data_IF_740135374778
#
_entry.id   IF_740135374778
#
_cell.length_a   1.000
_cell.length_b   1.000
_cell.length_c   1.000
_cell.angle_alpha   90.00
_cell.angle_beta   90.00
_cell.angle_gamma   90.00
#
_symmetry.space_group_name_H-M   'P 1'
#
loop_
_entity.id
_entity.type
_entity.pdbx_description
1 polymer ?
#
# COMPACT_ATOMS: atom_id res chain seq x y z
N UNK A 1 -8.98 -12.67 5.64
CA UNK A 1 -8.52 -11.16 5.31
C UNK A 1 -9.70 -11.12 4.64
N UNK A 2 -10.77 -9.69 4.86
CA UNK A 2 -11.37 -9.02 3.68
C UNK A 2 -10.72 -7.75 2.97
N UNK A 3 -10.75 -7.54 2.10
CA UNK A 3 -10.07 -6.99 1.07
C UNK A 3 -10.82 -5.47 1.30
N UNK A 4 -10.60 -4.51 0.56
CA UNK A 4 -11.25 -3.08 0.22
C UNK A 4 -11.68 -3.42 -1.34
N UNK A 5 -12.88 -3.42 -1.63
CA UNK A 5 -13.03 -3.21 -3.01
C UNK A 5 -13.26 -2.03 -3.30
N UNK A 6 -13.29 -1.16 -2.81
CA UNK A 6 -12.99 0.41 -3.09
C UNK A 6 -11.68 0.39 -3.98
N UNK A 7 -10.71 0.13 -3.35
CA UNK A 7 -9.05 -0.01 -3.38
C UNK A 7 -8.74 -1.00 -4.68
N UNK A 8 -9.19 -2.11 -4.56
CA UNK A 8 -9.20 -3.16 -5.99
C UNK A 8 -9.64 -2.65 -7.23
N UNK A 9 -10.87 -1.68 -6.82
CA UNK A 9 -11.54 -0.80 -8.40
C UNK A 9 -10.71 0.23 -8.69
N UNK A 10 -10.06 1.01 -7.67
CA UNK A 10 -9.67 2.10 -8.03
C UNK A 10 -7.83 1.67 -8.83
N UNK A 11 -7.76 0.66 -7.80
CA UNK A 11 -6.15 0.43 -8.39
C UNK A 11 -6.24 -0.09 -10.59
N UNK A 12 -7.69 -1.02 -10.18
CA UNK A 12 -7.85 -1.34 -11.44
C UNK A 12 -8.11 -0.45 -12.32
N UNK A 13 -8.66 0.53 -12.14
CA UNK A 13 -9.40 1.54 -12.98
C UNK A 13 -7.89 2.96 -13.24
N UNK A 14 -6.50 2.56 -12.46
CA UNK A 14 -5.39 3.21 -12.54
C UNK A 14 -4.39 2.23 -13.81
N UNK A 15 -5.09 1.05 -13.44
CA UNK A 15 -4.07 0.13 -14.58
C UNK A 15 -4.81 0.22 -16.32
N UNK A 16 -6.05 1.37 -16.25
CA UNK A 16 -6.86 1.29 -17.19
C UNK A 16 -7.45 -0.11 -17.94
N UNK A 17 -8.05 -1.01 -17.05
CA UNK A 17 -8.67 -2.01 -16.75
C UNK A 17 -9.79 -2.17 -16.49
N UNK A 18 -10.95 -2.85 -18.03
CA UNK A 18 -12.47 -3.10 -17.29
C UNK A 18 -12.42 -4.44 -16.38
N UNK A 19 -13.30 -5.13 -15.49
CA UNK A 19 -13.36 -5.66 -15.10
C UNK A 19 -13.46 -7.16 -15.38
N UNK A 20 -13.76 -7.33 -17.02
CA UNK A 20 -13.54 -8.30 -17.56
C UNK A 20 -11.92 -8.58 -18.20
N UNK A 21 -11.29 -7.39 -18.57
CA UNK A 21 -9.59 -7.88 -18.10
C UNK A 21 -9.33 -7.79 -17.29
N UNK A 22 -9.45 -7.39 -16.46
CA UNK A 22 -8.79 -7.65 -14.84
C UNK A 22 -8.88 -9.24 -14.71
N UNK A 23 -10.20 -9.84 -14.77
CA UNK A 23 -10.45 -11.01 -15.11
C UNK A 23 -9.99 -12.28 -15.94
N UNK A 24 -9.50 -11.78 -16.59
CA UNK A 24 -9.02 -12.55 -17.89
C UNK A 24 -7.49 -12.64 -17.44
N UNK A 25 -6.98 -11.62 -17.02
CA UNK A 25 -5.16 -11.58 -16.84
C UNK A 25 -5.11 -12.34 -15.47
N UNK A 26 -6.19 -12.33 -14.44
CA UNK A 26 -5.73 -13.10 -13.39
C UNK A 26 -6.79 -14.26 -12.63
N UNK A 27 -7.16 -14.58 -14.28
CA UNK A 27 -7.90 -16.04 -14.35
C UNK A 27 -8.67 -16.23 -13.44
N UNK A 28 -9.41 -15.09 -12.95
CA UNK A 28 -10.73 -15.26 -12.76
C UNK A 28 -12.10 -15.12 -13.57
N UNK A 29 -13.37 -15.15 -12.87
CA UNK A 29 -14.17 -14.92 -13.36
C UNK A 29 -14.66 -13.12 -13.27
N UNK A 30 -15.38 -12.90 -14.39
CA UNK A 30 -16.02 -11.26 -14.33
C UNK A 30 -16.43 -11.06 -13.22
N UNK A 31 -17.50 -12.41 -12.83
CA UNK A 31 -18.67 -12.45 -11.80
C UNK A 31 -18.02 -12.08 -10.23
N UNK A 32 -16.80 -13.06 -10.14
CA UNK A 32 -15.88 -12.80 -9.10
C UNK A 32 -15.31 -11.47 -8.75
N UNK A 33 -14.62 -10.62 -10.08
CA UNK A 33 -14.30 -9.38 -9.84
C UNK A 33 -15.48 -8.24 -9.43
N UNK A 34 -16.81 -8.58 -10.04
CA UNK A 34 -17.32 -7.66 -9.62
C UNK A 34 -17.86 -7.85 -8.19
N UNK A 35 -17.87 -9.18 -7.88
CA UNK A 35 -18.41 -9.58 -6.39
C UNK A 35 -17.58 -8.80 -5.35
N UNK A 36 -16.07 -8.96 -5.84
CA UNK A 36 -15.20 -8.47 -4.96
C UNK A 36 -15.08 -6.59 -4.87
N UNK A 37 -15.50 -6.00 -5.65
CA UNK A 37 -15.07 -4.90 -5.98
C UNK A 37 -16.68 -4.08 -5.26
N UNK A 38 -17.59 -4.93 -5.36
CA UNK A 38 -18.61 -4.89 -4.69
C UNK A 38 -18.65 -5.06 -3.27
N UNK A 39 -17.52 -5.81 -2.30
CA UNK A 39 -17.65 -6.21 -1.34
C UNK A 39 -18.26 -7.63 -0.65
N UNK A 40 -19.15 -7.66 -1.65
CA UNK A 40 -19.77 -9.30 -1.32
C UNK A 40 -19.01 -11.07 -1.28
N UNK A 41 -18.18 -10.71 -1.30
CA UNK A 41 -17.10 -11.75 -1.36
C UNK A 41 -15.51 -11.52 -1.28
N UNK A 42 -14.91 -12.23 -0.82
CA UNK A 42 -13.37 -11.89 -0.92
C UNK A 42 -12.49 -12.98 -1.78
N UNK A 43 -11.54 -12.55 -2.29
CA UNK A 43 -10.62 -13.66 -2.93
C UNK A 43 -10.11 -14.62 -2.08
N UNK A 44 -9.82 -15.72 -2.73
CA UNK A 44 -8.66 -16.58 -1.48
C UNK A 44 -7.37 -16.23 -1.84
N UNK A 45 -6.55 -16.85 -0.81
CA UNK A 45 -5.30 -16.00 -1.48
C UNK A 45 -4.24 -16.02 -2.13
N UNK A 46 -4.70 -17.03 -2.98
CA UNK A 46 -4.29 -17.31 -4.50
C UNK A 46 -4.77 -16.44 -5.47
N UNK A 47 -5.78 -16.23 -5.19
CA UNK A 47 -6.36 -15.11 -5.99
C UNK A 47 -6.08 -14.00 -6.33
N UNK A 48 -6.14 -13.36 -5.09
CA UNK A 48 -5.36 -12.11 -4.53
C UNK A 48 -3.85 -11.79 -4.57
N UNK A 49 -2.95 -13.51 -4.46
CA UNK A 49 -1.71 -12.72 -5.21
C UNK A 49 -2.05 -12.49 -6.44
N UNK A 50 -2.61 -13.69 -7.29
CA UNK A 50 -3.01 -13.23 -9.17
C UNK A 50 -3.59 -11.87 -9.21
N UNK A 51 -4.84 -11.47 -8.36
CA UNK A 51 -5.10 -9.89 -8.76
C UNK A 51 -4.08 -9.13 -8.41
N UNK A 52 -3.31 -9.02 -7.58
CA UNK A 52 -2.18 -8.03 -7.29
C UNK A 52 -0.69 -7.80 -7.68
N UNK A 53 -0.53 -8.92 -8.59
CA UNK A 53 0.46 -9.11 -9.59
C UNK A 53 -0.02 -8.72 -10.73
N UNK A 54 -1.17 -8.84 -11.13
CA UNK A 54 -1.91 -8.39 -12.69
C UNK A 54 -2.04 -6.77 -12.18
N UNK A 55 -2.39 -6.37 -11.06
CA UNK A 55 -2.58 -4.76 -10.96
C UNK A 55 -0.97 -4.22 -10.39
N UNK A 56 0.33 -4.87 -10.45
CA UNK A 56 1.31 -4.52 -9.97
C UNK A 56 1.36 -3.70 -8.84
N UNK A 57 0.42 -3.99 -7.35
CA UNK A 57 1.12 -4.02 -6.41
C UNK A 57 0.96 -5.27 -5.48
N UNK A 58 1.07 -4.67 -4.45
CA UNK A 58 1.18 -5.79 -2.64
C UNK A 58 -0.03 -5.73 -2.45
N UNK A 59 -0.23 -7.58 -2.07
CA UNK A 59 -1.68 -8.00 -1.58
C UNK A 59 -2.04 -6.61 -0.24
N UNK A 60 -1.03 -6.05 0.21
CA UNK A 60 -1.71 -5.41 1.57
C UNK A 60 -1.99 -4.09 1.14
N UNK A 61 -2.03 -3.70 -0.14
CA UNK A 61 -2.36 -2.54 -0.48
C UNK A 61 -4.40 -2.98 -1.38
N UNK A 62 -4.74 -4.11 -1.09
CA UNK A 62 -5.76 -4.18 -1.12
C UNK A 62 -6.32 -4.73 -0.34
N UNK A 63 -5.46 -4.89 1.21
CA UNK A 63 -6.65 -4.81 2.26
C UNK A 63 -7.47 -4.05 2.72
N UNK A 64 -8.38 -4.40 3.47
CA UNK A 64 -9.34 -3.10 4.12
C UNK A 64 -8.61 -3.63 5.94
N UNK A 65 -7.95 -2.61 6.16
CA UNK A 65 -7.39 -2.66 7.68
C UNK A 65 -8.32 -1.98 8.57
N UNK A 66 -9.54 -1.79 8.31
CA UNK A 66 -10.77 -1.26 9.41
C UNK A 66 -10.26 0.04 10.31
N UNK A 67 -10.39 -0.10 11.14
CA UNK A 67 -10.07 1.11 11.95
C UNK A 67 -8.79 1.73 12.13
N UNK A 68 -8.87 3.10 11.96
CA UNK A 68 -7.62 3.73 12.30
C UNK A 68 -6.96 3.70 13.49
N UNK A 69 -8.08 3.06 14.68
CA UNK A 69 -6.85 3.03 15.75
C UNK A 69 -6.24 1.54 15.61
N UNK A 70 -6.47 0.33 14.94
CA UNK A 70 -5.75 0.01 14.96
C UNK A 70 -4.32 0.16 14.65
N UNK A 71 -4.27 1.72 13.81
CA UNK A 71 -2.80 1.72 13.52
C UNK A 71 -2.07 2.11 14.68
N UNK A 72 -2.46 2.51 15.90
CA UNK A 72 -1.80 2.35 17.47
C UNK A 72 -1.18 1.29 17.71
N UNK A 73 -1.72 0.13 17.67
CA UNK A 73 -1.28 -1.13 18.33
C UNK A 73 -0.29 -1.24 17.39
N UNK A 74 -0.15 -1.26 15.95
CA UNK A 74 0.52 -1.44 15.28
C UNK A 74 2.36 -0.65 15.27
N UNK A 75 2.06 0.54 15.49
CA UNK A 75 3.08 1.16 15.52
C UNK A 75 4.04 0.92 17.08
N UNK A 76 3.02 0.43 17.77
CA UNK A 76 3.89 -0.28 19.25
C UNK A 76 4.33 -1.61 18.96
N UNK A 77 3.64 -2.48 18.16
CA UNK A 77 4.60 -3.63 17.94
C UNK A 77 5.78 -3.88 17.40
N UNK A 78 5.90 -2.40 16.21
CA UNK A 78 6.68 -2.53 15.57
C UNK A 78 8.02 -1.29 15.94
N UNK A 79 7.60 -0.57 17.08
CA UNK A 79 8.29 0.59 17.75
C UNK A 79 9.83 0.12 17.81
N UNK A 80 10.09 -0.72 18.07
CA UNK A 80 11.75 -1.39 18.48
C UNK A 80 12.56 -1.25 17.01
N UNK A 81 11.61 -1.87 15.69
CA UNK A 81 12.28 -2.69 15.01
C UNK A 81 12.43 -1.25 13.51
N UNK A 82 11.39 -0.95 13.74
CA UNK A 82 11.62 1.03 12.68
C UNK A 82 12.02 1.82 13.71
N UNK A 83 12.22 1.52 15.11
CA UNK A 83 13.03 2.54 15.52
C UNK A 83 12.20 3.95 15.86
N UNK A 84 10.93 4.21 16.50
CA UNK A 84 10.23 4.97 16.13
C UNK A 84 10.35 5.81 17.01
N UNK A 85 10.53 7.05 16.98
CA UNK A 85 10.60 8.22 18.13
C UNK A 85 10.02 9.38 18.19
N UNK A 86 8.79 9.77 19.11
CA UNK A 86 8.13 10.79 19.23
C UNK A 86 8.60 11.99 19.60
N UNK A 87 8.76 12.98 18.95
CA UNK A 87 9.21 14.31 19.22
C UNK A 87 8.14 15.75 19.60
N UNK A 88 8.27 16.26 20.71
CA UNK A 88 7.32 17.56 20.80
C UNK A 88 8.14 18.60 20.21
N UNK A 89 7.19 19.64 19.45
CA UNK A 89 7.74 20.44 18.99
C UNK A 89 7.10 21.51 18.86
N UNK A 90 7.22 23.12 18.57
CA UNK A 90 6.72 23.94 19.06
C UNK A 90 5.42 24.20 18.18
N UNK A 91 5.09 23.36 17.13
CA UNK A 91 4.06 23.11 16.37
C UNK A 91 3.29 22.05 16.78
N UNK A 92 3.42 21.27 17.10
CA UNK A 92 3.00 19.97 17.75
C UNK A 92 3.84 19.06 17.73
N UNK A 93 3.75 17.73 17.08
CA UNK A 93 3.96 16.11 17.44
C UNK A 93 4.62 15.48 16.34
N UNK A 94 6.26 15.37 16.06
CA UNK A 94 6.54 15.19 14.87
C UNK A 94 6.63 13.27 15.60
N UNK A 95 6.55 12.07 14.33
CA UNK A 95 6.95 11.06 14.65
C UNK A 95 8.12 10.81 13.78
N UNK A 96 9.49 9.99 14.16
CA UNK A 96 10.46 10.36 13.49
C UNK A 96 11.11 8.78 13.80
N UNK A 97 11.88 8.35 13.15
CA UNK A 97 12.40 7.35 12.93
C UNK A 97 14.49 7.26 12.45
N UNK A 98 15.06 6.39 13.21
CA UNK A 98 16.50 5.70 13.02
C UNK A 98 16.78 4.90 12.06
N UNK A 99 15.57 3.77 11.64
CA UNK A 99 15.95 3.13 10.69
C UNK A 99 16.30 3.28 9.63
N UNK A 100 17.17 3.18 8.60
CA UNK A 100 17.84 3.27 7.44
C UNK A 100 16.44 3.16 6.21
N UNK A 101 16.09 1.78 6.43
CA UNK A 101 15.13 1.68 5.44
C UNK A 101 13.96 2.34 5.59
N UNK A 102 12.89 2.45 6.80
CA UNK A 102 12.01 3.23 7.09
C UNK A 102 12.39 4.74 6.44
N UNK A 103 13.77 5.11 7.13
CA UNK A 103 13.94 6.70 6.53
C UNK A 103 13.66 6.94 5.15
N UNK A 104 14.70 5.57 4.47
CA UNK A 104 15.01 5.76 2.74
C UNK A 104 13.02 5.94 1.90
N UNK A 105 12.00 5.22 2.72
CA UNK A 105 10.72 5.14 2.94
C UNK A 105 10.34 6.84 3.04
N UNK A 106 10.57 7.07 4.41
CA UNK A 106 10.11 8.61 4.29
C UNK A 106 10.72 9.28 3.10
N UNK A 107 11.89 9.37 2.70
CA UNK A 107 12.24 10.13 2.14
C UNK A 107 12.10 10.35 0.40
N UNK A 108 11.22 8.92 -0.19
CA UNK A 108 10.68 8.78 -1.21
C UNK A 108 9.51 9.42 -1.09
N UNK A 109 8.54 9.13 -0.01
CA UNK A 109 7.36 10.07 0.27
C UNK A 109 7.66 11.18 0.03
N UNK A 110 8.42 11.84 0.93
CA UNK A 110 8.39 13.54 0.87
C UNK A 110 8.71 13.98 -0.58
N UNK A 111 9.40 13.48 -1.23
CA UNK A 111 9.98 13.68 -2.53
C UNK A 111 8.61 13.62 -3.21
N UNK A 112 7.77 12.22 -3.35
CA UNK A 112 6.76 12.87 -4.33
C UNK A 112 5.42 13.42 -3.87
N UNK A 113 5.64 13.97 -2.60
CA UNK A 113 4.79 15.20 -1.68
C UNK A 113 4.74 16.57 -2.72
N UNK A 114 6.67 16.62 -2.51
CA UNK A 114 7.04 17.78 -2.97
C UNK A 114 6.49 17.96 -4.65
N UNK A 115 6.87 16.48 -5.46
CA UNK A 115 6.20 16.87 -6.55
C UNK A 115 4.85 16.83 -6.71
N UNK A 116 4.11 16.82 -6.08
CA UNK A 116 2.47 16.76 -5.91
C UNK A 116 2.35 18.04 -5.52
N UNK A 117 2.85 18.77 -4.82
CA UNK A 117 2.48 20.46 -4.15
C UNK A 117 3.10 21.22 -5.32
N UNK A 118 4.36 20.80 -5.88
CA UNK A 118 4.74 21.59 -6.99
C UNK A 118 4.17 22.17 -8.54
N UNK A 119 3.25 20.48 -8.34
CA UNK A 119 2.22 20.29 -9.68
C UNK A 119 2.90 19.16 -10.56
N UNK A 120 3.97 19.00 -10.82
CA UNK A 120 4.46 18.05 -11.37
C UNK A 120 4.24 16.48 -11.63
N UNK A 121 3.25 16.26 -10.32
CA UNK A 121 2.28 15.03 -11.11
C UNK A 121 0.83 15.38 -9.87
N UNK A 122 -0.25 14.69 -10.93
CA UNK A 122 -1.36 14.44 -10.27
C UNK A 122 -1.59 13.96 -9.02
N UNK A 123 -2.75 14.08 -8.27
CA UNK A 123 -3.55 13.65 -7.11
C UNK A 123 -3.97 11.83 -7.65
N UNK A 124 -3.78 11.57 -9.28
CA UNK A 124 -3.88 9.76 -9.55
C UNK A 124 -2.47 9.42 -9.78
N UNK A 125 -1.28 10.43 -9.71
CA UNK A 125 -0.15 9.75 -10.54
C UNK A 125 0.20 9.38 -8.55
N UNK A 126 -0.09 10.36 -7.90
CA UNK A 126 0.26 10.23 -6.25
C UNK A 126 -0.20 9.14 -5.79
N UNK A 127 -2.01 8.76 -6.33
CA UNK A 127 -2.04 7.62 -5.44
C UNK A 127 -1.81 6.62 -5.49
N UNK A 128 -1.58 6.48 -7.27
CA UNK A 128 -1.10 5.71 -8.13
C UNK A 128 0.38 4.78 -7.49
N UNK A 129 1.21 5.92 -6.63
CA UNK A 129 2.51 5.88 -6.67
C UNK A 129 1.96 4.97 -4.74
N UNK A 130 1.33 5.45 -4.03
CA UNK A 130 1.09 4.95 -3.01
C UNK A 130 0.82 3.06 -3.08
N UNK A 131 -0.67 3.25 -3.92
CA UNK A 131 -0.95 1.83 -4.28
C UNK A 131 0.02 0.72 -5.12
N UNK A 132 1.10 1.21 -5.35
CA UNK A 132 2.05 0.32 -5.73
C UNK A 132 3.46 0.99 -5.18
N UNK A 133 3.69 0.88 -4.17
CA UNK A 133 5.01 1.23 -3.68
C UNK A 133 5.34 -0.32 -3.00
N UNK A 134 6.10 -0.69 -3.50
CA UNK A 134 6.87 -2.06 -3.23
C UNK A 134 7.22 -2.01 -1.58
N UNK A 135 6.76 -3.04 -0.41
CA UNK A 135 6.88 -3.04 0.33
C UNK A 135 8.29 -3.79 0.13
N UNK A 136 9.40 -3.40 0.43
CA UNK A 136 10.60 -4.03 0.35
C UNK A 136 10.74 -4.75 1.91
N UNK A 137 10.61 -6.01 2.44
CA UNK A 137 11.10 -6.73 3.94
C UNK A 137 12.04 -5.66 4.56
N UNK A 138 11.95 -4.76 5.59
CA UNK A 138 12.67 -4.02 6.32
C UNK A 138 13.51 -5.66 7.11
N UNK A 139 13.50 -6.40 6.45
CA UNK A 139 14.41 -7.44 7.82
C UNK A 139 15.80 -7.82 6.41
N UNK A 140 15.59 -7.31 5.15
CA UNK A 140 17.44 -7.60 3.97
C UNK A 140 17.70 -6.29 3.95
N UNK A 141 18.54 -5.98 5.00
CA UNK A 141 19.51 -5.07 4.97
C UNK A 141 20.73 -5.52 6.12
N UNK A 142 20.56 -6.60 6.86
CA UNK A 142 21.83 -7.18 7.72
C UNK A 142 22.94 -8.46 6.62
N UNK A 143 22.33 -8.97 5.44
CA UNK A 143 23.04 -10.04 5.31
C UNK A 143 23.70 -9.54 3.59
N UNK A 144 23.63 -8.63 3.29
CA UNK A 144 24.93 -8.14 2.28
C UNK A 144 26.44 -7.13 2.39
N UNK A 145 26.81 -7.77 3.73
CA UNK A 145 27.85 -7.42 4.19
C UNK A 145 28.53 -8.48 4.72
N UNK A 146 28.70 -9.71 3.93
CA UNK A 146 29.31 -10.82 4.02
C UNK A 146 30.24 -11.20 3.06
#
# INVERSE_FOLDING_TARGET
MQISGKKLRRLRLLRNFTQKELAVKSGITDAAVRNYELGNRSPNKEQLIKIAEVLNCDTSALLDYGSSSRIIQILFDYEKDIKLIPVIEENGVRLTSTNPAFICFLLDWIEMQKKYNNGEITDEELEDWKLSYSIKPIEKSIEMEM
#
